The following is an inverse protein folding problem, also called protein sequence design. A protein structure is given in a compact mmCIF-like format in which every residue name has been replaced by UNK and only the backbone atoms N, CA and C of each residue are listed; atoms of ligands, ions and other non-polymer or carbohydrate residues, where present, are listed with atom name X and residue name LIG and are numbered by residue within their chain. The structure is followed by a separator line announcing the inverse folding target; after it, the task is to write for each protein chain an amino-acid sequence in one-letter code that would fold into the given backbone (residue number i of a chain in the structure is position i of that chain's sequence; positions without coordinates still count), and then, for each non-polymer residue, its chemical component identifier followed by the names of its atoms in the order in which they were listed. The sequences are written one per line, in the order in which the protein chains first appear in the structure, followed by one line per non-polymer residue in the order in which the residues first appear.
data_IF_139936159799
#
_entry.id   IF_139936159799
#
_cell.length_a   1.000
_cell.length_b   1.000
_cell.length_c   1.000
_cell.angle_alpha   90.00
_cell.angle_beta   90.00
_cell.angle_gamma   90.00
#
_symmetry.space_group_name_H-M   'P 1'
#
loop_
_entity.id
_entity.type
_entity.pdbx_description
1 polymer ?
#
# COMPACT_ATOMS: atom_id res chain seq x y z
N UNK A 1 -62.19 -20.66 70.61
CA UNK A 1 -62.15 -19.26 69.94
C UNK A 1 -62.20 -19.73 68.25
N UNK A 2 -63.53 -19.27 67.85
CA UNK A 2 -64.36 -19.08 65.95
C UNK A 2 -64.45 -17.87 66.34
N UNK A 3 -63.50 -17.12 64.75
CA UNK A 3 -63.50 -15.97 64.56
C UNK A 3 -63.81 -15.77 62.95
N UNK A 4 -64.86 -15.20 62.44
CA UNK A 4 -64.86 -14.57 60.89
C UNK A 4 -64.33 -13.64 60.55
N UNK A 5 -63.94 -13.85 59.26
CA UNK A 5 -64.57 -13.15 57.93
C UNK A 5 -63.47 -13.14 56.69
N UNK A 6 -64.64 -13.76 55.72
CA UNK A 6 -65.45 -12.68 54.87
C UNK A 6 -64.34 -11.84 53.57
N UNK A 7 -64.91 -11.87 52.74
CA UNK A 7 -64.54 -11.16 51.34
C UNK A 7 -63.95 -11.97 50.27
N UNK A 8 -64.32 -12.88 49.37
CA UNK A 8 -65.09 -12.25 48.52
C UNK A 8 -64.40 -11.98 47.01
N UNK A 9 -64.25 -12.52 45.99
CA UNK A 9 -64.32 -12.20 44.46
C UNK A 9 -63.41 -10.93 43.82
N UNK A 10 -62.21 -11.39 42.88
CA UNK A 10 -62.55 -10.93 41.86
C UNK A 10 -61.13 -11.80 40.56
N UNK A 11 -62.46 -12.25 39.26
CA UNK A 11 -61.16 -12.36 38.48
C UNK A 11 -60.54 -11.40 37.59
N UNK A 12 -59.38 -11.18 37.51
CA UNK A 12 -58.69 -10.02 36.48
C UNK A 12 -57.52 -11.38 35.23
N UNK A 13 -58.44 -11.15 34.31
CA UNK A 13 -57.18 -12.10 33.30
C UNK A 13 -56.20 -10.91 32.49
N UNK A 14 -54.63 -11.03 33.02
CA UNK A 14 -53.69 -10.58 32.52
C UNK A 14 -52.88 -11.72 31.65
N UNK A 15 -53.41 -11.92 30.22
CA UNK A 15 -52.61 -10.24 28.74
C UNK A 15 -50.59 -11.56 29.09
N UNK A 16 -50.77 -12.16 28.36
CA UNK A 16 -49.24 -12.52 28.12
C UNK A 16 -49.12 -11.38 26.80
N UNK A 17 -48.45 -10.57 27.11
CA UNK A 17 -47.42 -9.45 26.56
C UNK A 17 -46.15 -9.93 26.27
N UNK A 18 -46.38 -10.43 24.65
CA UNK A 18 -45.19 -10.80 23.85
C UNK A 18 -44.38 -9.84 23.91
N UNK A 19 -43.16 -9.52 24.39
CA UNK A 19 -42.25 -8.84 24.12
C UNK A 19 -41.72 -8.96 22.64
N UNK A 20 -41.90 -8.40 21.83
CA UNK A 20 -41.13 -9.09 20.32
C UNK A 20 -39.93 -8.06 20.05
N UNK A 21 -38.82 -9.12 20.93
CA UNK A 21 -37.47 -7.30 20.76
C UNK A 21 -36.93 -7.32 19.03
N UNK A 22 -37.71 -6.55 18.00
CA UNK A 22 -37.50 -6.53 17.47
C UNK A 22 -35.56 -5.92 17.40
N UNK A 23 -34.99 -6.80 17.19
CA UNK A 23 -33.24 -6.74 16.51
C UNK A 23 -33.06 -6.29 15.50
N UNK A 24 -32.84 -4.48 15.75
CA UNK A 24 -32.45 -4.02 14.87
C UNK A 24 -30.87 -3.94 14.50
N UNK A 25 -30.42 -5.22 13.75
CA UNK A 25 -29.33 -5.23 13.29
C UNK A 25 -29.08 -4.26 12.34
N UNK A 26 -28.05 -3.08 12.47
CA UNK A 26 -27.59 -1.88 12.11
C UNK A 26 -26.32 -2.68 11.60
N UNK A 27 -26.28 -2.83 10.39
CA UNK A 27 -25.23 -3.19 9.39
C UNK A 27 -24.49 -1.89 9.32
N UNK A 28 -23.81 -1.67 10.31
CA UNK A 28 -22.94 -0.87 10.11
C UNK A 28 -21.70 -1.20 9.73
N UNK A 29 -21.47 -0.92 8.57
CA UNK A 29 -20.82 -1.05 7.04
C UNK A 29 -19.91 0.01 8.15
N UNK A 30 -18.36 -0.93 7.56
CA UNK A 30 -17.40 -0.23 8.92
C UNK A 30 -16.99 1.36 7.47
N UNK A 31 -17.40 2.02 8.70
CA UNK A 31 -17.04 3.59 7.57
C UNK A 31 -15.51 3.59 8.10
N UNK A 32 -14.56 3.13 6.78
CA UNK A 32 -12.93 3.64 6.94
C UNK A 32 -13.33 5.01 7.31
N UNK A 33 -12.63 5.37 8.43
CA UNK A 33 -12.58 6.70 8.97
C UNK A 33 -11.74 7.81 7.75
N UNK A 34 -12.29 8.84 7.03
CA UNK A 34 -11.60 9.36 6.25
C UNK A 34 -10.87 10.16 6.97
N UNK A 35 -9.45 10.08 7.35
CA UNK A 35 -9.05 11.83 8.16
C UNK A 35 -8.66 12.39 7.43
N UNK A 36 -9.01 13.65 7.60
CA UNK A 36 -8.95 15.00 7.07
C UNK A 36 -7.53 15.26 6.90
N UNK A 37 -6.68 15.03 5.80
CA UNK A 37 -4.67 14.74 5.88
C UNK A 37 -4.53 13.74 5.35
N UNK A 38 -5.79 13.16 4.34
CA UNK A 38 -5.31 11.45 3.97
C UNK A 38 -4.09 11.17 2.79
N UNK A 39 -3.24 12.32 2.75
CA UNK A 39 -2.46 12.19 1.19
C UNK A 39 -0.94 11.53 2.09
N UNK A 40 -0.84 10.62 1.50
CA UNK A 40 1.05 9.82 2.31
C UNK A 40 1.88 10.77 1.32
N UNK A 41 1.49 11.42 0.84
CA UNK A 41 2.86 12.09 -0.20
C UNK A 41 2.16 13.54 -0.85
N UNK A 42 3.27 14.28 -1.17
CA UNK A 42 3.01 15.83 -1.33
C UNK A 42 3.69 16.30 -2.04
N UNK A 43 2.83 16.95 -3.54
CA UNK A 43 3.20 17.73 -4.66
C UNK A 43 2.90 19.15 -4.42
N UNK A 44 4.48 19.60 -4.58
CA UNK A 44 4.43 21.12 -4.42
C UNK A 44 3.55 22.23 -5.80
N UNK A 45 3.66 23.32 -5.95
CA UNK A 45 2.94 24.54 -6.94
C UNK A 45 2.69 24.18 -8.11
N UNK A 46 4.38 23.64 -8.24
CA UNK A 46 4.72 23.43 -9.49
C UNK A 46 3.88 21.55 -10.05
N UNK A 47 3.61 20.85 -9.13
CA UNK A 47 3.24 19.56 -9.86
C UNK A 47 3.98 18.87 -9.51
N UNK A 48 5.35 18.95 -8.66
CA UNK A 48 6.59 18.12 -8.66
C UNK A 48 6.28 17.58 -7.25
N UNK A 49 6.51 16.16 -7.44
CA UNK A 49 6.63 14.88 -6.04
C UNK A 49 7.37 15.51 -5.17
N UNK A 50 7.48 16.02 -3.54
CA UNK A 50 8.44 15.52 -2.75
C UNK A 50 9.18 14.79 -2.45
N UNK A 51 10.32 14.88 -2.29
CA UNK A 51 10.86 13.78 -2.11
C UNK A 51 10.98 13.14 -0.67
N UNK A 52 9.90 11.44 -0.62
CA UNK A 52 9.96 11.22 1.00
C UNK A 52 11.03 11.30 1.90
N UNK A 53 12.04 11.41 1.48
CA UNK A 53 13.56 11.23 2.38
C UNK A 53 13.21 13.03 3.25
N UNK A 54 12.93 13.96 2.39
CA UNK A 54 13.30 15.35 2.62
C UNK A 54 12.29 16.11 3.82
N UNK A 55 11.03 15.15 3.30
CA UNK A 55 9.62 16.23 3.59
C UNK A 55 10.22 16.87 5.22
N UNK A 56 9.32 18.17 5.53
CA UNK A 56 8.65 18.79 6.91
C UNK A 56 7.97 17.31 7.74
N UNK A 57 7.27 16.64 7.06
CA UNK A 57 6.56 15.53 7.82
C UNK A 57 7.95 14.36 7.38
N UNK A 58 8.73 14.17 8.57
CA UNK A 58 9.39 12.75 7.37
C UNK A 58 8.34 11.34 7.12
N UNK A 59 8.84 11.11 5.88
CA UNK A 59 8.28 9.51 5.66
C UNK A 59 9.62 8.29 5.98
N UNK A 60 9.03 8.23 7.39
CA UNK A 60 9.52 6.95 7.47
C UNK A 60 9.13 5.41 6.87
N UNK A 61 9.14 5.25 5.80
CA UNK A 61 8.71 4.68 4.93
C UNK A 61 9.59 3.00 5.20
N UNK A 62 11.15 3.36 4.99
CA UNK A 62 12.05 2.38 5.93
C UNK A 62 11.50 1.87 7.13
N UNK A 63 10.99 2.21 8.18
CA UNK A 63 10.87 1.85 9.48
C UNK A 63 8.74 1.01 9.81
N UNK A 64 8.45 2.20 8.78
CA UNK A 64 6.82 2.01 9.34
C UNK A 64 6.29 1.25 7.93
N UNK A 65 6.68 1.40 6.59
CA UNK A 65 5.80 0.70 5.43
C UNK A 65 6.24 -1.00 5.46
N UNK A 66 5.19 -1.60 4.84
CA UNK A 66 5.27 -2.88 4.53
C UNK A 66 6.31 -3.10 3.45
N UNK A 67 7.45 -3.44 3.46
CA UNK A 67 8.75 -4.42 2.52
C UNK A 67 8.15 -5.04 1.80
N UNK A 68 8.14 -5.29 0.30
CA UNK A 68 7.28 -6.64 -0.39
C UNK A 68 7.95 -7.41 -0.97
N UNK A 69 9.54 -6.93 -0.89
CA UNK A 69 10.56 -7.89 -1.87
C UNK A 69 11.49 -7.29 -2.34
N UNK A 70 12.36 -7.52 -2.42
CA UNK A 70 13.89 -7.15 -3.28
C UNK A 70 14.49 -8.08 -4.49
N UNK A 71 14.05 -7.71 -5.56
CA UNK A 71 14.63 -8.11 -6.75
C UNK A 71 16.34 -7.76 -6.80
N UNK A 72 17.02 -8.43 -7.50
CA UNK A 72 18.28 -7.74 -8.13
C UNK A 72 18.43 -7.82 -9.57
N UNK A 73 19.16 -6.34 -10.12
CA UNK A 73 19.69 -6.60 -11.33
C UNK A 73 21.01 -6.42 -11.65
N UNK A 74 21.96 -7.41 -11.00
CA UNK A 74 23.11 -6.78 -11.16
C UNK A 74 24.04 -6.14 -12.35
N UNK A 75 25.09 -5.44 -12.35
CA UNK A 75 25.53 -4.59 -13.75
C UNK A 75 26.61 -5.95 -14.19
N UNK A 76 27.24 -6.88 -13.34
CA UNK A 76 27.77 -7.99 -14.27
C UNK A 76 27.25 -8.73 -14.59
N UNK A 77 25.52 -9.18 -14.22
CA UNK A 77 24.39 -9.76 -15.29
C UNK A 77 23.73 -9.02 -16.43
N UNK A 78 24.55 -7.66 -16.45
CA UNK A 78 23.26 -6.77 -17.31
C UNK A 78 24.57 -5.91 -18.05
N UNK A 79 25.32 -6.61 -19.13
CA UNK A 79 26.75 -6.09 -20.18
C UNK A 79 27.12 -5.09 -18.96
N UNK A 80 27.47 -4.88 -17.97
CA UNK A 80 27.94 -4.32 -17.10
C UNK A 80 27.46 -3.18 -16.85
N UNK A 81 26.29 -2.52 -17.46
CA UNK A 81 25.14 -1.31 -16.84
C UNK A 81 23.80 -1.81 -16.87
N UNK A 82 23.25 -2.39 -16.02
CA UNK A 82 21.60 -2.59 -15.69
C UNK A 82 21.12 -1.56 -15.93
N UNK A 83 19.42 -1.46 -15.95
CA UNK A 83 19.09 -0.25 -16.68
C UNK A 83 18.19 0.06 -14.89
N UNK A 84 18.42 -0.26 -13.83
CA UNK A 84 18.18 0.08 -12.59
C UNK A 84 19.03 -0.50 -11.63
N UNK A 85 20.11 -0.59 -11.53
CA UNK A 85 21.35 -0.77 -11.16
C UNK A 85 21.28 -0.86 -9.11
N UNK A 86 20.96 -1.73 -8.28
CA UNK A 86 21.24 -2.83 -8.86
C UNK A 86 20.18 -3.72 -7.37
N UNK A 87 20.03 -3.79 -6.61
CA UNK A 87 19.03 -4.35 -5.70
C UNK A 87 18.04 -3.06 -5.79
N UNK A 88 16.69 -3.59 -5.89
CA UNK A 88 15.68 -2.87 -5.57
C UNK A 88 14.18 -3.20 -4.35
N UNK A 89 14.55 -2.68 -3.01
CA UNK A 89 13.93 -2.73 -2.11
C UNK A 89 12.56 -2.40 -2.39
N UNK A 90 11.09 -2.65 -1.89
CA UNK A 90 10.27 -2.46 -2.31
C UNK A 90 9.40 -2.14 -1.12
N UNK A 91 8.69 -1.12 -1.17
CA UNK A 91 7.79 -0.78 0.29
C UNK A 91 5.94 -0.22 -0.43
N UNK A 92 5.75 -0.65 -0.05
CA UNK A 92 4.14 -0.38 0.44
C UNK A 92 4.05 0.39 1.88
N UNK A 93 2.95 1.56 1.27
CA UNK A 93 1.96 2.15 2.82
C UNK A 93 1.53 1.32 3.35
N UNK A 94 1.37 1.09 4.86
CA UNK A 94 0.45 0.12 5.18
C UNK A 94 -1.28 0.25 5.42
N UNK A 95 -1.60 1.30 4.88
CA UNK A 95 -3.12 1.22 4.90
C UNK A 95 -3.19 0.80 3.56
N UNK A 96 -2.61 0.97 2.34
CA UNK A 96 -2.89 0.83 1.46
C UNK A 96 -2.60 -0.87 1.07
N UNK A 97 -1.36 -1.61 1.82
CA UNK A 97 -1.79 -2.96 1.64
C UNK A 97 -2.62 -3.76 2.20
N UNK A 98 -3.24 -3.17 3.85
CA UNK A 98 -4.49 -3.48 3.91
C UNK A 98 -5.55 -3.83 3.38
N UNK A 99 -5.65 -2.61 2.23
CA UNK A 99 -6.55 -2.31 1.80
C UNK A 99 -6.25 -4.20 0.45
N UNK A 100 -5.28 -3.70 0.09
CA UNK A 100 -4.85 -5.14 -0.56
C UNK A 100 -5.00 -6.43 -0.06
N UNK A 101 -4.54 -6.38 0.90
CA UNK A 101 -4.55 -7.54 1.74
C UNK A 101 -6.24 -8.04 1.75
N UNK A 102 -7.06 -7.53 1.87
CA UNK A 102 -8.62 -7.49 2.03
C UNK A 102 -8.74 -7.85 0.47
N UNK A 103 -8.85 -7.18 -0.22
CA UNK A 103 -9.62 -7.01 -1.33
C UNK A 103 -8.81 -7.60 -2.55
N UNK A 104 -7.56 -8.04 -2.32
CA UNK A 104 -6.62 -7.90 -3.88
C UNK A 104 -6.44 -7.35 -4.61
N UNK A 105 -7.04 -5.77 -4.33
CA UNK A 105 -6.92 -4.53 -5.38
C UNK A 105 -6.27 -3.44 -4.86
N UNK A 106 -5.43 -2.89 -5.47
CA UNK A 106 -4.53 -1.37 -5.02
C UNK A 106 -5.83 0.12 -4.91
N UNK A 107 -5.71 0.34 -3.92
CA UNK A 107 -6.91 1.36 -3.92
C UNK A 107 -6.09 2.34 -5.01
N UNK A 108 -6.89 3.16 -4.80
CA UNK A 108 -7.13 4.85 -4.74
C UNK A 108 -6.17 5.11 -4.09
N UNK A 109 -5.56 5.81 -4.27
CA UNK A 109 -4.04 6.96 -3.50
C UNK A 109 -2.75 6.20 -3.25
N UNK A 110 -2.50 4.42 -3.25
CA UNK A 110 -1.49 3.43 -3.71
C UNK A 110 -0.41 4.74 -3.89
N UNK A 111 0.32 4.29 -2.73
CA UNK A 111 2.02 4.97 -3.12
C UNK A 111 2.76 3.08 -2.81
N UNK A 112 3.50 2.73 -3.75
CA UNK A 112 4.88 2.48 -3.88
C UNK A 112 6.43 3.21 -3.81
N UNK A 113 7.30 2.58 -2.90
CA UNK A 113 8.74 3.36 -2.73
C UNK A 113 9.52 2.20 -3.31
N UNK A 114 10.40 2.22 -4.08
CA UNK A 114 11.39 1.76 -4.83
C UNK A 114 12.80 2.03 -4.21
N UNK A 115 13.31 1.67 -3.49
CA UNK A 115 15.02 2.28 -3.07
C UNK A 115 15.82 1.12 -4.01
N UNK A 116 16.73 1.87 -4.32
CA UNK A 116 17.84 1.20 -5.28
C UNK A 116 18.90 1.67 -4.60
N UNK A 117 20.05 0.03 -4.37
CA UNK A 117 20.67 -0.06 -3.51
C UNK A 117 22.18 -1.03 -4.56
N UNK A 118 23.46 -1.03 -4.43
CA UNK A 118 24.67 -1.36 -4.86
C UNK A 118 25.14 -2.57 -4.45
N UNK A 119 25.51 -3.41 -5.52
CA UNK A 119 25.97 -4.92 -4.70
C UNK A 119 27.70 -3.90 -3.79
N UNK A 120 27.38 -4.70 -2.64
CA UNK A 120 28.11 -3.98 -2.00
C UNK A 120 29.76 -5.09 -2.13
N UNK A 121 29.11 -6.28 -2.49
CA UNK A 121 29.98 -7.64 -1.65
C UNK A 121 28.97 -8.79 -3.04
N UNK A 122 29.90 -10.14 -3.21
CA UNK A 122 29.31 -10.97 -3.81
C UNK A 122 29.95 -12.46 -3.00
N UNK A 123 30.71 -11.79 -1.85
CA UNK A 123 31.23 -13.24 -0.47
C UNK A 123 30.78 -13.08 0.71
N UNK A 124 29.87 -13.27 1.31
CA UNK A 124 29.80 -12.79 2.69
C UNK A 124 30.30 -14.38 3.93
N UNK A 125 30.10 -14.32 5.12
CA UNK A 125 30.19 -15.63 5.67
C UNK A 125 29.42 -16.32 5.40
N UNK A 126 28.01 -16.11 4.70
CA UNK A 126 26.55 -17.43 4.81
C UNK A 126 27.13 -17.72 3.04
N UNK A 127 28.33 -17.30 2.13
CA UNK A 127 28.45 -17.81 1.19
C UNK A 127 28.56 -16.73 -0.06
N UNK A 128 29.18 -17.21 -1.38
CA UNK A 128 28.38 -16.55 -2.36
C UNK A 128 27.46 -15.99 -2.88
N UNK A 129 26.95 -14.86 -3.31
CA UNK A 129 26.24 -14.36 -3.56
C UNK A 129 26.50 -13.13 -4.09
N UNK A 130 24.77 -12.16 -4.11
CA UNK A 130 25.01 -10.56 -3.73
C UNK A 130 24.59 -9.91 -2.63
N UNK A 131 25.17 -9.24 -1.88
CA UNK A 131 25.04 -8.59 -0.62
C UNK A 131 25.11 -7.07 -0.95
N UNK A 132 24.24 -6.45 -0.40
CA UNK A 132 23.21 -5.18 -0.52
C UNK A 132 24.49 -4.35 -0.24
N UNK A 133 24.92 -2.97 -0.50
CA UNK A 133 25.97 -1.93 -0.08
C UNK A 133 24.94 -1.06 -0.49
N UNK A 134 25.94 0.39 -1.11
CA UNK A 134 25.25 1.63 -0.53
C UNK A 134 24.05 2.20 -1.29
N UNK A 135 23.83 3.06 -0.92
CA UNK A 135 22.13 3.78 -1.32
C UNK A 135 22.83 4.29 -2.87
N UNK A 136 21.88 3.84 -3.95
CA UNK A 136 21.81 4.39 -5.57
C UNK A 136 20.85 5.62 -5.78
N UNK A 137 19.66 5.30 -5.35
CA UNK A 137 18.27 6.65 -5.54
C UNK A 137 17.11 5.71 -5.20
N UNK A 138 15.85 6.53 -5.20
CA UNK A 138 14.76 6.39 -5.06
C UNK A 138 13.01 6.58 -5.98
N UNK A 139 12.54 5.25 -6.30
CA UNK A 139 11.61 5.84 -7.17
C UNK A 139 10.48 5.27 -6.30
N UNK A 140 9.44 6.22 -6.98
CA UNK A 140 7.73 6.10 -6.32
C UNK A 140 7.00 5.71 -7.46
N UNK A 141 6.03 5.07 -7.10
CA UNK A 141 4.65 4.69 -8.53
C UNK A 141 3.61 4.87 -7.38
N UNK A 142 2.52 6.02 -8.01
CA UNK A 142 1.70 6.21 -7.54
C UNK A 142 0.04 5.96 -8.49
N UNK A 143 -1.03 5.02 -7.73
CA UNK A 143 -2.39 5.53 -8.22
C UNK A 143 -3.05 6.72 -7.95
N UNK A 144 -3.28 7.45 -8.49
CA UNK A 144 -5.02 8.45 -8.20
C UNK A 144 -5.07 9.07 -9.79
N UNK A 145 -6.55 8.41 -9.42
CA UNK A 145 -7.62 8.56 -10.59
C UNK A 145 -7.88 10.01 -10.54
N UNK A 146 -7.95 10.64 -9.59
CA UNK A 146 -8.33 11.79 -10.30
C UNK A 146 -7.12 13.07 -10.49
N UNK A 147 -5.52 12.60 -10.18
CA UNK A 147 -4.61 13.41 -10.33
C UNK A 147 -4.06 12.94 -11.82
N UNK A 148 -4.04 11.45 -12.33
CA UNK A 148 -3.45 10.73 -13.27
C UNK A 148 -4.56 10.12 -14.04
N UNK A 149 -5.59 11.02 -14.40
CA UNK A 149 -7.07 10.57 -14.71
C UNK A 149 -6.42 10.26 -16.48
N UNK A 150 -5.45 10.90 -16.94
CA UNK A 150 -5.02 10.63 -18.29
C UNK A 150 -3.65 9.54 -18.48
N UNK A 151 -2.91 8.96 -17.37
CA UNK A 151 -1.83 8.36 -17.72
C UNK A 151 -2.76 6.74 -17.49
N UNK A 152 -1.88 6.20 -18.45
CA UNK A 152 -2.51 4.43 -18.13
C UNK A 152 -2.67 4.04 -17.13
N UNK A 153 -3.81 3.41 -16.73
CA UNK A 153 -4.21 3.00 -15.35
C UNK A 153 -4.46 3.58 -13.99
N UNK A 154 -4.02 5.09 -14.24
CA UNK A 154 -3.81 6.26 -13.27
C UNK A 154 -2.73 6.15 -12.78
N UNK A 155 -1.23 5.50 -13.03
CA UNK A 155 -0.80 5.17 -12.48
C UNK A 155 0.55 6.59 -13.34
N UNK A 156 0.96 6.96 -12.18
CA UNK A 156 2.02 7.47 -12.03
C UNK A 156 3.61 7.48 -11.46
N UNK A 157 4.88 7.22 -12.43
CA UNK A 157 6.48 7.03 -12.29
C UNK A 157 6.83 8.29 -11.67
N UNK A 158 8.15 8.21 -10.41
CA UNK A 158 8.65 9.70 -10.12
C UNK A 158 10.23 9.20 -9.86
N UNK A 159 11.24 10.01 -10.43
CA UNK A 159 12.49 9.61 -10.08
C UNK A 159 13.34 10.70 -9.28
N UNK A 160 13.64 10.33 -8.07
CA UNK A 160 14.65 11.34 -7.80
C UNK A 160 16.16 11.89 -7.86
N UNK A 161 16.24 10.41 -8.70
CA UNK A 161 17.90 10.29 -9.12
C UNK A 161 18.57 10.08 -10.66
N UNK A 162 19.13 10.65 -10.89
CA UNK A 162 19.38 10.39 -12.39
C UNK A 162 19.97 8.84 -12.54
N UNK A 163 19.81 8.44 -13.88
CA UNK A 163 19.82 6.75 -13.72
C UNK A 163 21.23 6.37 -13.95
N UNK A 164 22.29 7.94 -14.56
CA UNK A 164 23.58 8.08 -14.46
C UNK A 164 24.40 8.16 -13.02
N UNK A 165 23.63 8.67 -12.23
CA UNK A 165 24.17 8.72 -10.50
C UNK A 165 23.87 10.37 -10.25
N UNK A 166 24.15 10.96 -9.25
CA UNK A 166 23.92 12.34 -8.84
C UNK A 166 23.88 12.91 -7.70
N UNK A 167 23.45 13.66 -7.26
CA UNK A 167 22.77 14.40 -5.90
C UNK A 167 21.65 13.70 -6.66
N UNK A 168 20.55 13.54 -5.52
CA UNK A 168 19.09 13.26 -4.83
C UNK A 168 18.60 14.62 -5.18
N UNK A 169 17.53 15.01 -6.04
CA UNK A 169 16.44 15.85 -6.14
C UNK A 169 15.79 15.98 -5.00
N UNK A 170 15.28 17.02 -4.03
CA UNK A 170 14.04 17.31 -3.51
C UNK A 170 12.87 17.15 -3.91
N UNK A 171 12.75 17.09 -4.96
CA UNK A 171 11.40 16.82 -6.08
C UNK A 171 11.28 15.90 -7.89
N UNK A 172 10.35 15.55 -7.90
CA UNK A 172 10.54 15.00 -9.18
C UNK A 172 9.23 15.11 -10.04
N UNK A 173 9.31 15.05 -11.04
CA UNK A 173 8.19 15.43 -11.98
C UNK A 173 7.60 14.01 -12.48
N UNK A 174 6.47 13.61 -12.79
CA UNK A 174 5.97 12.63 -13.09
C UNK A 174 6.77 11.83 -14.50
N UNK A 175 7.09 10.86 -14.83
CA UNK A 175 7.83 10.64 -15.87
C UNK A 175 6.90 10.21 -17.31
N UNK A 176 7.36 10.55 -18.02
CA UNK A 176 6.14 10.67 -18.96
C UNK A 176 5.98 8.99 -19.78
N UNK A 177 4.64 8.71 -19.97
CA UNK A 177 3.67 7.69 -19.94
C UNK A 177 4.66 6.44 -20.71
N UNK A 178 5.26 6.51 -21.68
CA UNK A 178 6.07 5.95 -23.05
C UNK A 178 7.59 5.32 -21.84
N UNK A 179 7.83 5.98 -20.91
CA UNK A 179 9.40 5.41 -20.31
C UNK A 179 9.02 4.18 -19.44
N UNK A 180 7.84 4.63 -18.58
CA UNK A 180 7.37 3.19 -17.06
C UNK A 180 6.34 2.46 -17.88
N UNK A 181 5.15 3.62 -18.06
CA UNK A 181 3.71 2.18 -18.14
C UNK A 181 3.71 1.56 -18.89
N UNK A 182 4.61 1.83 -20.21
CA UNK A 182 4.72 0.63 -21.03
C UNK A 182 4.93 -0.52 -20.72
N UNK A 183 6.09 -0.82 -19.99
CA UNK A 183 6.90 -2.03 -19.51
C UNK A 183 5.72 -2.25 -18.09
N UNK A 184 5.27 -1.32 -17.45
CA UNK A 184 4.89 -2.15 -16.42
C UNK A 184 3.27 -2.58 -17.05
N UNK A 185 2.49 -1.94 -17.94
CA UNK A 185 1.24 -2.41 -18.62
C UNK A 185 1.70 -3.77 -19.11
N UNK A 186 2.57 -4.04 -19.79
CA UNK A 186 2.76 -5.18 -20.37
C UNK A 186 3.13 -6.52 -19.68
N UNK A 187 3.96 -5.96 -18.20
CA UNK A 187 5.24 -7.15 -17.91
C UNK A 187 3.61 -7.49 -16.34
N UNK A 188 3.82 -6.22 -15.93
CA UNK A 188 2.91 -6.71 -14.45
C UNK A 188 1.89 -7.58 -14.31
N UNK A 189 1.90 -8.36 -13.12
CA UNK A 189 0.55 -9.29 -13.22
C UNK A 189 -0.19 -9.00 -12.55
N UNK A 190 -0.53 -7.26 -11.54
CA UNK A 190 -1.56 -6.97 -11.33
C UNK A 190 -1.25 -5.58 -11.30
N UNK A 191 -2.48 -5.13 -12.04
CA UNK A 191 -2.65 -3.56 -11.99
C UNK A 191 -1.08 -2.79 -11.78
N UNK A 192 -0.68 -2.86 -13.20
CA UNK A 192 0.46 -1.94 -13.20
C UNK A 192 1.54 -2.69 -12.10
N UNK A 193 1.89 -3.50 -11.30
CA UNK A 193 2.48 -3.56 -10.12
C UNK A 193 2.99 -4.68 -10.49
N UNK A 194 4.39 -5.05 -10.44
CA UNK A 194 4.98 -6.33 -11.03
C UNK A 194 4.98 -7.36 -9.58
N UNK A 195 3.83 -7.90 -8.87
CA UNK A 195 3.04 -8.71 -7.37
C UNK A 195 4.19 -10.21 -8.16
N UNK A 196 4.59 -10.76 -9.35
CA UNK A 196 5.40 -11.83 -9.20
C UNK A 196 6.92 -11.82 -8.84
N UNK A 197 7.52 -10.58 -8.43
CA UNK A 197 8.84 -10.26 -7.38
C UNK A 197 8.41 -9.93 -6.37
N UNK A 198 7.42 -9.70 -5.81
CA UNK A 198 6.72 -9.57 -4.33
C UNK A 198 5.84 -10.58 -3.46
N UNK A 199 6.50 -11.62 -2.95
CA UNK A 199 6.04 -12.71 -2.50
C UNK A 199 4.88 -12.23 -1.51
N UNK A 200 5.25 -10.95 -0.59
CA UNK A 200 4.79 -10.64 0.47
C UNK A 200 3.32 -10.33 -0.25
N UNK A 201 3.24 -9.18 -1.17
CA UNK A 201 1.95 -8.77 -1.86
C UNK A 201 1.08 -10.58 -2.29
N UNK A 202 1.59 -11.36 -3.04
CA UNK A 202 1.41 -12.63 -2.98
C UNK A 202 0.67 -13.45 -1.77
N UNK A 203 1.06 -13.60 -0.94
CA UNK A 203 0.66 -14.02 -0.02
C UNK A 203 -0.33 -13.21 0.55
N UNK A 204 -0.42 -12.18 0.76
CA UNK A 204 -1.47 -10.87 1.03
C UNK A 204 -2.67 -11.35 0.29
N UNK A 205 -2.62 -11.21 -1.42
CA UNK A 205 -3.82 -11.59 -1.99
C UNK A 205 -4.75 -12.49 -1.48
N UNK A 206 -6.02 -12.07 -1.21
CA UNK A 206 -6.78 -13.28 -0.73
C UNK A 206 -7.54 -14.17 -2.41
N UNK A 207 -7.23 -15.43 -1.95
CA UNK A 207 -7.62 -16.57 -2.30
C UNK A 207 -8.75 -15.95 -3.27
N UNK A 208 -9.34 -16.36 -4.72
CA UNK A 208 -10.45 -15.88 -5.36
C UNK A 208 -11.15 -17.37 -4.98
N UNK A 209 -12.38 -16.87 -4.49
CA UNK A 209 -13.10 -17.53 -3.74
C UNK A 209 -13.47 -18.65 -4.94
N UNK A 210 -13.18 -20.34 -4.63
CA UNK A 210 -13.36 -21.24 -4.59
C UNK A 210 -15.00 -21.28 -4.33
#
# INVERSE_FOLDING_TARGET
MLSRSYAQSLRTIFGVVGCLMIIFGVLSTPSVAKSKGDRVYTFNDKDELLQPMDWAVPSNWREEWIYVGTPVTPNDMNNGKASFPEFHSVYIHPDHYNVYKKTGAFPDGTILIKEMTSVGSKQAVSGSGYFMGEYLGLEATIKDSKRFKDEPGNWAYFSWTNHEGGPRKKTAKAEPAGKCNICHQAFAKDDWVFTQYYPVLRAAKPARGK
#
